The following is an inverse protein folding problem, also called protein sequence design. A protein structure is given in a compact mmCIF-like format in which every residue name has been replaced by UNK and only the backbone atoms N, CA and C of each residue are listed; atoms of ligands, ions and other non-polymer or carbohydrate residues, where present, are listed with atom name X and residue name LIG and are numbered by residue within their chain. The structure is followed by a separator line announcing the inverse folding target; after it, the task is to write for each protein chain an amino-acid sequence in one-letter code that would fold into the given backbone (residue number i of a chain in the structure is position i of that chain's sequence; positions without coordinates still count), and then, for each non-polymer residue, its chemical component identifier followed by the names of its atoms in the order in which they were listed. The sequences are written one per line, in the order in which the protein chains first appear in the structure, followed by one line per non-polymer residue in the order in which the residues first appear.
data_IF_894776635350
#
_entry.id   IF_894776635350
#
_cell.length_a   1.000
_cell.length_b   1.000
_cell.length_c   1.000
_cell.angle_alpha   90.00
_cell.angle_beta   90.00
_cell.angle_gamma   90.00
#
_symmetry.space_group_name_H-M   'P 1'
#
loop_
_entity.id
_entity.type
_entity.pdbx_description
1 polymer ?
#
# COMPACT_ATOMS: atom_id res chain seq x y z
N UNK A 1 22.79 15.48 5.23
CA UNK A 1 21.43 14.74 4.52
C UNK A 1 21.02 15.40 3.36
N UNK A 2 21.14 15.17 2.55
CA UNK A 2 20.58 15.70 1.37
C UNK A 2 19.21 15.37 0.40
N UNK A 3 18.93 16.24 0.82
CA UNK A 3 16.92 16.67 0.50
C UNK A 3 16.51 15.78 -1.32
N UNK A 4 17.76 15.08 -1.76
CA UNK A 4 17.34 14.65 -2.97
C UNK A 4 17.62 12.78 -3.49
N UNK A 5 17.16 12.03 -2.33
CA UNK A 5 17.25 10.79 -2.44
C UNK A 5 15.97 9.97 -2.79
N UNK A 6 14.87 11.00 -2.85
CA UNK A 6 13.33 10.64 -3.23
C UNK A 6 12.66 10.05 -4.50
N UNK A 7 13.39 10.67 -5.38
CA UNK A 7 13.17 10.83 -6.74
C UNK A 7 14.33 9.94 -7.79
N UNK A 8 14.21 8.64 -7.73
CA UNK A 8 14.33 7.34 -8.54
C UNK A 8 13.49 6.49 -8.60
N UNK A 9 12.01 6.85 -8.92
CA UNK A 9 11.28 5.94 -9.33
C UNK A 9 11.99 5.56 -10.56
N UNK A 10 12.27 3.84 -10.11
CA UNK A 10 13.02 3.36 -11.34
C UNK A 10 11.43 2.48 -12.57
N UNK A 11 11.42 3.44 -13.07
CA UNK A 11 9.90 2.41 -14.07
C UNK A 11 10.50 1.13 -14.47
N UNK A 12 11.95 0.66 -14.77
CA UNK A 12 12.40 -0.44 -14.99
C UNK A 12 12.61 -1.49 -13.85
N UNK A 13 12.26 -1.12 -12.81
CA UNK A 13 11.47 -2.15 -12.14
C UNK A 13 10.31 -2.94 -11.96
N UNK A 14 10.63 -4.13 -12.29
CA UNK A 14 9.22 -5.17 -12.31
C UNK A 14 8.63 -4.92 -11.11
N UNK A 15 8.84 -5.18 -9.58
CA UNK A 15 8.12 -4.38 -8.68
C UNK A 15 7.68 -3.45 -8.75
N UNK A 16 7.84 -1.99 -9.66
CA UNK A 16 7.40 -0.93 -9.48
C UNK A 16 6.20 -1.35 -10.27
N UNK A 17 6.12 -1.68 -11.09
CA UNK A 17 4.98 -2.10 -11.92
C UNK A 17 4.10 -3.11 -11.32
N UNK A 18 4.13 -4.13 -10.45
CA UNK A 18 3.43 -5.20 -9.59
C UNK A 18 2.90 -3.87 -8.84
N UNK A 19 3.67 -3.15 -7.86
CA UNK A 19 2.95 -2.29 -6.86
C UNK A 19 1.69 -1.24 -7.51
N UNK A 20 2.37 -0.63 -8.75
CA UNK A 20 1.17 0.16 -9.34
C UNK A 20 -0.23 -0.85 -9.96
N UNK A 21 -0.16 -2.20 -10.46
CA UNK A 21 -0.79 -2.94 -10.64
C UNK A 21 -1.75 -3.16 -9.01
N UNK A 22 -1.43 -3.22 -8.01
CA UNK A 22 -1.85 -3.94 -7.11
C UNK A 22 -2.95 -2.49 -6.07
N UNK A 23 -1.78 -1.68 -6.70
CA UNK A 23 -2.52 -0.10 -6.26
C UNK A 23 -3.61 0.10 -6.94
N UNK A 24 -3.63 0.14 -8.44
CA UNK A 24 -4.59 -0.03 -9.00
C UNK A 24 -5.85 -0.84 -8.76
N UNK A 25 -5.82 -2.18 -8.31
CA UNK A 25 -6.56 -3.30 -8.29
C UNK A 25 -7.51 -2.54 -7.01
N UNK A 26 -6.73 -2.31 -6.15
CA UNK A 26 -7.20 -1.93 -4.73
C UNK A 26 -8.25 -0.98 -4.96
N UNK A 27 -7.86 -0.06 -5.56
CA UNK A 27 -8.83 1.39 -5.68
C UNK A 27 -10.22 1.47 -6.49
N UNK A 28 -9.48 0.14 -7.50
CA UNK A 28 -11.06 -0.31 -8.17
C UNK A 28 -11.83 -1.26 -7.50
N UNK A 29 -11.63 -1.83 -6.36
CA UNK A 29 -12.20 -2.85 -5.69
C UNK A 29 -12.98 -1.71 -4.93
N UNK A 30 -11.90 -1.23 -3.86
CA UNK A 30 -12.47 0.35 -2.90
C UNK A 30 -13.39 0.56 -3.32
N UNK A 31 -13.78 1.10 -4.45
CA UNK A 31 -14.94 2.09 -5.33
C UNK A 31 -15.75 1.37 -5.49
N UNK A 32 -15.75 -0.16 -5.99
CA UNK A 32 -16.60 -1.31 -6.20
C UNK A 32 -17.45 -1.76 -4.49
N UNK A 33 -16.73 -1.78 -3.72
CA UNK A 33 -17.43 -1.81 -2.51
C UNK A 33 -18.04 -0.56 -1.22
N UNK A 34 -17.93 0.72 -2.62
CA UNK A 34 -18.38 2.15 -1.63
C UNK A 34 -17.66 2.82 -0.65
N UNK A 35 -16.19 2.00 -0.95
CA UNK A 35 -15.59 2.86 -0.06
C UNK A 35 -14.51 3.90 -0.70
N UNK A 36 -13.84 4.91 0.34
CA UNK A 36 -13.52 6.02 -0.34
C UNK A 36 -12.07 5.55 -0.38
N UNK A 37 -11.17 6.34 -1.71
CA UNK A 37 -9.93 6.32 -1.31
C UNK A 37 -9.06 7.61 -0.63
N UNK A 38 -7.68 7.66 -1.07
CA UNK A 38 -7.31 8.61 -0.12
C UNK A 38 -7.11 9.89 -1.42
N UNK A 39 -7.44 9.42 -2.25
CA UNK A 39 -7.85 10.81 -3.48
C UNK A 39 -9.41 11.34 -3.22
N UNK A 40 -9.75 10.84 -2.99
CA UNK A 40 -11.83 11.25 -2.65
C UNK A 40 -11.85 12.29 -1.23
N UNK A 41 -10.93 12.35 -0.58
CA UNK A 41 -10.40 12.90 0.28
C UNK A 41 -9.57 14.57 0.79
N UNK A 42 -9.76 15.69 1.53
CA UNK A 42 -9.27 16.59 1.24
C UNK A 42 -7.50 16.48 2.45
N UNK A 43 -6.51 16.41 1.65
CA UNK A 43 -5.32 15.78 2.22
C UNK A 43 -5.12 16.59 3.78
N UNK A 44 -5.19 16.38 4.61
CA UNK A 44 -4.20 16.58 5.99
C UNK A 44 -5.79 16.76 6.67
N UNK A 45 -6.86 16.40 6.51
CA UNK A 45 -7.88 15.49 7.25
C UNK A 45 -7.96 14.04 7.89
N UNK A 46 -8.06 14.27 9.13
CA UNK A 46 -8.16 12.82 10.26
C UNK A 46 -9.23 11.86 9.03
N UNK A 47 -10.06 12.55 8.34
CA UNK A 47 -10.67 11.38 7.05
C UNK A 47 -9.39 10.75 5.93
N UNK A 48 -9.15 11.46 6.04
CA UNK A 48 -7.61 11.55 4.33
C UNK A 48 -6.72 10.26 5.23
N UNK A 49 -6.52 10.77 6.47
CA UNK A 49 -5.42 9.72 7.00
C UNK A 49 -6.22 8.31 7.56
N UNK A 50 -7.68 8.34 7.81
CA UNK A 50 -7.82 7.34 8.06
C UNK A 50 -8.13 6.26 7.35
N UNK A 51 -8.60 6.84 5.96
CA UNK A 51 -8.40 6.01 4.84
C UNK A 51 -7.59 6.07 4.12
N UNK A 52 -6.21 6.50 4.68
CA UNK A 52 -4.86 6.39 3.88
C UNK A 52 -4.75 4.86 4.37
N UNK A 53 -4.58 4.69 5.75
CA UNK A 53 -4.48 3.64 6.87
C UNK A 53 -4.94 2.27 6.52
N UNK A 54 -6.53 2.59 5.79
CA UNK A 54 -7.34 1.15 5.87
C UNK A 54 -7.27 1.04 4.09
N UNK A 55 -6.62 1.89 3.23
CA UNK A 55 -5.98 1.76 2.07
C UNK A 55 -4.99 1.15 2.08
N UNK A 56 -3.53 1.58 2.74
CA UNK A 56 -2.31 0.56 3.06
C UNK A 56 -2.83 -0.84 3.37
N UNK A 57 -3.46 -1.05 4.26
CA UNK A 57 -4.00 -2.04 4.96
C UNK A 57 -4.83 -3.24 3.87
N UNK A 58 -5.08 -2.46 2.66
CA UNK A 58 -6.15 -3.42 1.94
C UNK A 58 -4.93 -3.76 0.93
N UNK A 59 -3.79 -2.85 0.36
CA UNK A 59 -3.08 -3.07 -0.03
C UNK A 59 -2.16 -4.30 0.36
N UNK A 60 -1.69 -4.40 1.45
CA UNK A 60 -0.61 -5.52 1.99
C UNK A 60 -1.44 -6.95 2.43
N UNK A 61 -2.91 -7.08 2.71
CA UNK A 61 -3.72 -7.65 2.72
C UNK A 61 -3.50 -8.63 1.27
N UNK A 62 -3.56 -7.60 0.31
CA UNK A 62 -3.77 -7.67 -1.21
C UNK A 62 -2.29 -8.55 -1.96
N UNK A 63 -0.99 -8.54 -1.30
CA UNK A 63 -0.02 -9.14 -1.44
C UNK A 63 0.26 -10.19 -0.56
N UNK A 64 -0.62 -10.87 -0.05
CA UNK A 64 -0.84 -12.06 1.45
C UNK A 64 -0.22 -11.48 2.28
N UNK A 65 0.62 -10.57 2.83
CA UNK A 65 0.43 -9.70 4.21
C UNK A 65 -0.71 -9.86 5.11
N UNK A 66 -0.56 -9.95 6.16
CA UNK A 66 -1.01 -9.35 8.07
C UNK A 66 -0.71 -7.78 8.13
N UNK A 67 -1.83 -6.86 8.06
CA UNK A 67 -1.54 -5.89 8.34
C UNK A 67 -1.45 -5.58 10.01
N UNK A 68 -2.21 -6.30 10.55
CA UNK A 68 -2.64 -6.53 12.31
C UNK A 68 -0.88 -7.35 12.68
N UNK A 69 0.02 -7.46 12.17
CA UNK A 69 0.73 -8.55 12.53
C UNK A 69 1.63 -7.69 13.20
N UNK A 70 2.17 -8.06 14.49
CA UNK A 70 3.39 -7.13 15.52
C UNK A 70 4.91 -7.46 14.35
N UNK A 71 5.01 -6.38 14.25
CA UNK A 71 6.61 -6.57 13.53
C UNK A 71 7.05 -7.48 14.77
N UNK A 72 7.35 -8.59 14.64
CA UNK A 72 8.38 -9.33 15.06
C UNK A 72 9.82 -9.32 14.02
N UNK A 73 10.46 -8.31 15.61
CA UNK A 73 12.04 -8.20 14.48
C UNK A 73 13.20 -9.11 14.50
N UNK A 74 12.61 -9.84 13.42
CA UNK A 74 13.14 -11.34 13.03
C UNK A 74 12.85 -11.42 11.66
N UNK A 75 14.24 -10.87 10.84
CA UNK A 75 14.64 -11.81 9.81
C UNK A 75 14.25 -12.97 9.30
N UNK A 76 13.75 -13.17 8.91
CA UNK A 76 13.54 -13.96 7.88
C UNK A 76 12.25 -14.54 6.91
N UNK A 77 12.16 -13.52 5.81
CA UNK A 77 11.66 -13.56 4.49
C UNK A 77 11.67 -15.17 4.11
N UNK A 78 10.83 -16.32 4.26
CA UNK A 78 9.98 -16.85 3.19
C UNK A 78 8.83 -17.74 3.89
N UNK A 79 8.05 -17.74 3.03
CA UNK A 79 6.80 -18.27 3.57
C UNK A 79 5.73 -18.69 2.34
N UNK A 80 6.55 -19.19 1.59
CA UNK A 80 5.21 -20.35 0.47
C UNK A 80 4.75 -21.09 1.51
N UNK A 81 3.33 -20.76 1.37
CA UNK A 81 2.40 -22.10 1.44
C UNK A 81 0.70 -21.66 1.27
N UNK A 82 -0.33 -21.94 0.70
CA UNK A 82 -0.46 -23.43 0.29
C UNK A 82 -1.97 -23.78 0.18
#
# INVERSE_FOLDING_TARGET
MNENELDKRFPEDPMWNVAQAVEGCVRAIRKARGKLNPEDCTPGTIEYEAVTMDFIDDCIRSLGGDPDAEDDEDESGIGAAG
#
